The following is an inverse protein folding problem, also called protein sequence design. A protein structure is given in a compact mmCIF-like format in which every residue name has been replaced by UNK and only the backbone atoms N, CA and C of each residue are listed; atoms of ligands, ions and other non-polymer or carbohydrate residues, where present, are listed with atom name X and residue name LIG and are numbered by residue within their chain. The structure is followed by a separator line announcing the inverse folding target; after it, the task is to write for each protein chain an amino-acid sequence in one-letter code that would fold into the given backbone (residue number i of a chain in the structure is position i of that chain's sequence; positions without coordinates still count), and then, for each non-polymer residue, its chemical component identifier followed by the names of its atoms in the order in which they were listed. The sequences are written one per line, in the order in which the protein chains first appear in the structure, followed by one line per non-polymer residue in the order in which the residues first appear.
data_IF_716687317704
#
_entry.id   IF_716687317704
#
_cell.length_a   1.000
_cell.length_b   1.000
_cell.length_c   1.000
_cell.angle_alpha   90.00
_cell.angle_beta   90.00
_cell.angle_gamma   90.00
#
_symmetry.space_group_name_H-M   'P 1'
#
loop_
_entity.id
_entity.type
_entity.pdbx_description
1 polymer ?
#
# COMPACT_ATOMS: atom_id res chain seq x y z
N UNK A 1 -42.35 -52.04 -28.16
CA UNK A 1 -43.06 -51.84 -26.94
C UNK A 1 -42.12 -50.73 -26.42
N UNK A 2 -43.01 -49.79 -26.25
CA UNK A 2 -42.22 -48.41 -25.91
C UNK A 2 -42.49 -47.72 -24.28
N UNK A 3 -41.45 -47.99 -23.56
CA UNK A 3 -41.52 -47.30 -22.14
C UNK A 3 -40.29 -46.18 -23.03
N UNK A 4 -41.20 -45.40 -21.78
CA UNK A 4 -41.07 -43.79 -21.19
C UNK A 4 -40.59 -44.19 -20.23
N UNK A 5 -40.01 -43.10 -19.61
CA UNK A 5 -39.31 -43.09 -18.43
C UNK A 5 -38.54 -41.32 -18.87
N UNK A 6 -39.63 -40.32 -17.52
CA UNK A 6 -39.13 -39.41 -17.55
C UNK A 6 -38.22 -39.14 -16.75
N UNK A 7 -37.40 -38.26 -16.79
CA UNK A 7 -36.04 -37.78 -15.76
C UNK A 7 -36.68 -36.52 -15.77
N UNK A 8 -36.81 -36.22 -14.17
CA UNK A 8 -36.92 -34.82 -14.05
C UNK A 8 -35.52 -34.46 -13.86
N UNK A 9 -35.93 -32.92 -13.95
CA UNK A 9 -34.34 -32.45 -13.79
C UNK A 9 -34.44 -31.64 -11.83
N UNK A 10 -33.83 -32.14 -11.18
CA UNK A 10 -33.38 -31.76 -10.28
C UNK A 10 -32.36 -30.29 -10.11
N UNK A 11 -32.24 -29.07 -10.39
CA UNK A 11 -31.47 -28.41 -10.08
C UNK A 11 -31.35 -28.42 -8.32
N UNK A 12 -30.25 -28.64 -8.15
CA UNK A 12 -29.96 -27.93 -6.74
C UNK A 12 -29.49 -26.65 -6.60
N UNK A 13 -30.21 -25.54 -6.69
CA UNK A 13 -29.52 -24.29 -6.62
C UNK A 13 -28.68 -23.80 -5.16
N UNK A 14 -27.45 -24.50 -5.59
CA UNK A 14 -26.46 -23.95 -4.07
C UNK A 14 -26.16 -22.31 -3.85
N UNK A 15 -27.08 -21.87 -2.73
CA UNK A 15 -27.00 -20.50 -2.25
C UNK A 15 -25.00 -20.37 -1.72
N UNK A 16 -24.49 -19.94 -3.32
CA UNK A 16 -23.46 -19.33 -2.39
C UNK A 16 -23.53 -17.61 -1.40
N UNK A 17 -23.30 -18.25 -0.43
CA UNK A 17 -23.25 -16.87 0.37
C UNK A 17 -22.34 -16.03 -0.34
N UNK A 18 -22.22 -15.26 -0.95
CA UNK A 18 -21.71 -13.86 -1.30
C UNK A 18 -20.82 -13.29 0.05
N UNK A 19 -19.43 -13.50 -0.05
CA UNK A 19 -18.84 -12.62 0.97
C UNK A 19 -18.82 -11.55 -0.04
N UNK A 20 -18.79 -11.01 1.13
CA UNK A 20 -19.29 -8.91 1.12
C UNK A 20 -17.54 -8.55 1.13
N UNK A 21 -17.37 -8.53 -0.04
CA UNK A 21 -15.87 -8.02 -0.29
C UNK A 21 -15.88 -6.61 0.35
N UNK A 22 -14.19 -7.11 0.76
CA UNK A 22 -14.03 -5.82 2.02
C UNK A 22 -13.84 -4.16 1.36
N UNK A 23 -14.10 -4.33 -0.01
CA UNK A 23 -14.44 -3.29 -1.15
C UNK A 23 -15.91 -2.60 -0.22
N UNK A 24 -16.43 -2.90 0.28
CA UNK A 24 -17.37 -2.45 1.20
C UNK A 24 -17.30 -1.45 1.93
N UNK A 25 -16.26 -2.05 3.10
CA UNK A 25 -15.77 -1.20 3.68
C UNK A 25 -14.79 0.80 3.59
N UNK A 26 -14.62 0.49 2.16
CA UNK A 26 -13.78 1.40 1.60
C UNK A 26 -15.09 2.70 1.16
N UNK A 27 -16.30 2.49 1.43
CA UNK A 27 -17.02 3.39 1.17
C UNK A 27 -17.84 4.29 1.99
N UNK A 28 -17.13 4.39 3.15
CA UNK A 28 -17.20 5.30 4.50
C UNK A 28 -16.94 7.11 4.07
N UNK A 29 -16.01 7.04 3.12
CA UNK A 29 -15.74 8.86 2.73
C UNK A 29 -16.41 8.40 1.60
N UNK A 30 -17.25 9.78 0.70
CA UNK A 30 -17.38 9.93 -0.57
C UNK A 30 -16.42 10.48 -1.55
N UNK A 31 -15.40 9.90 -1.22
CA UNK A 31 -13.87 10.13 -2.16
C UNK A 31 -13.47 8.41 -2.77
N UNK A 32 -13.52 8.59 -3.86
CA UNK A 32 -13.42 7.14 -4.57
C UNK A 32 -11.93 6.79 -4.44
N UNK A 33 -11.99 5.48 -3.42
CA UNK A 33 -10.46 4.97 -3.28
C UNK A 33 -9.26 4.98 -4.24
N UNK A 34 -9.46 4.96 -5.64
CA UNK A 34 -8.58 4.79 -6.27
C UNK A 34 -8.31 6.05 -6.96
N UNK A 35 -8.47 7.41 -6.11
CA UNK A 35 -7.78 8.68 -6.23
C UNK A 35 -6.45 9.10 -5.74
N UNK A 36 -6.03 8.17 -4.46
CA UNK A 36 -5.04 7.82 -4.06
C UNK A 36 -3.80 7.66 -4.85
N UNK A 37 -4.35 6.81 -5.97
CA UNK A 37 -3.30 6.65 -7.06
C UNK A 37 -2.51 7.78 -7.82
N UNK A 38 -3.59 8.72 -7.52
CA UNK A 38 -2.91 9.68 -8.53
C UNK A 38 -2.40 11.50 -7.86
N UNK A 39 -2.30 11.99 -8.15
CA UNK A 39 -1.96 13.48 -7.52
C UNK A 39 -3.18 14.39 -7.83
N UNK A 40 -3.57 14.87 -6.50
CA UNK A 40 -4.43 15.80 -6.26
C UNK A 40 -4.06 16.63 -7.15
N UNK A 41 -4.98 17.16 -8.10
CA UNK A 41 -5.26 17.81 -9.51
C UNK A 41 -4.81 19.56 -8.66
N UNK A 42 -3.74 20.09 -9.51
CA UNK A 42 -3.13 20.99 -8.90
C UNK A 42 -3.41 22.03 -10.11
N UNK A 43 -3.39 23.47 -10.09
CA UNK A 43 -3.25 24.51 -11.33
C UNK A 43 -2.50 23.97 -11.87
N UNK A 44 -1.89 24.46 -13.15
CA UNK A 44 -0.73 24.96 -14.04
C UNK A 44 -0.24 25.95 -13.59
N UNK A 45 -1.01 26.99 -12.96
CA UNK A 45 -0.55 27.87 -12.41
C UNK A 45 0.11 27.88 -11.12
N UNK A 46 0.30 26.86 -10.17
CA UNK A 46 1.24 26.82 -9.36
C UNK A 46 2.40 26.39 -9.56
N UNK A 47 3.57 27.52 -8.34
CA UNK A 47 4.89 27.24 -8.72
C UNK A 47 5.00 25.71 -8.25
N UNK A 48 6.82 25.86 -8.99
CA UNK A 48 6.87 23.96 -9.35
C UNK A 48 6.82 23.51 -7.11
N UNK A 49 5.94 22.26 -7.03
CA UNK A 49 6.09 22.16 -5.66
C UNK A 49 7.43 21.81 -5.36
N UNK A 50 7.50 22.44 -4.25
CA UNK A 50 8.66 21.89 -3.20
C UNK A 50 8.64 20.61 -2.47
N UNK A 51 9.18 19.60 -2.74
CA UNK A 51 8.96 18.37 -1.96
C UNK A 51 9.99 18.51 -1.07
N UNK A 52 9.73 18.04 0.13
CA UNK A 52 10.99 17.68 1.29
C UNK A 52 12.10 16.91 1.14
N UNK A 53 12.76 16.90 2.30
CA UNK A 53 13.72 15.48 2.23
C UNK A 53 13.75 14.41 2.68
N UNK A 54 14.12 13.26 2.38
CA UNK A 54 13.70 11.99 3.36
C UNK A 54 14.25 11.55 4.60
N UNK A 55 13.17 10.88 5.66
CA UNK A 55 13.33 10.77 6.88
C UNK A 55 14.99 10.41 7.26
N UNK A 56 15.58 11.13 8.53
CA UNK A 56 17.10 10.09 9.11
C UNK A 56 16.70 9.51 10.16
N UNK A 57 17.60 8.38 10.11
CA UNK A 57 17.36 7.27 11.13
C UNK A 57 17.24 7.30 12.25
N UNK A 58 17.72 8.75 12.90
CA UNK A 58 17.73 9.56 14.30
C UNK A 58 16.44 10.06 14.56
N UNK A 59 15.93 10.55 13.20
CA UNK A 59 14.19 10.86 13.59
C UNK A 59 12.94 9.82 13.78
N UNK A 60 13.63 8.48 13.22
CA UNK A 60 12.95 7.67 13.52
C UNK A 60 12.86 6.76 14.60
N UNK A 61 14.24 6.49 15.14
CA UNK A 61 14.52 5.81 16.47
C UNK A 61 14.11 6.55 17.38
N UNK A 62 13.26 7.88 17.31
CA UNK A 62 12.42 8.54 18.94
C UNK A 62 10.73 8.16 18.52
N UNK A 63 10.58 7.13 17.42
CA UNK A 63 8.99 7.15 17.31
C UNK A 63 8.58 5.34 17.45
N UNK A 64 7.12 5.62 17.85
CA UNK A 64 7.06 4.08 18.61
C UNK A 64 6.60 3.21 17.37
N UNK A 65 6.45 2.01 17.32
CA UNK A 65 6.48 1.17 16.37
C UNK A 65 5.13 1.33 15.55
N UNK A 66 3.96 1.78 16.58
CA UNK A 66 2.84 2.14 15.74
C UNK A 66 2.77 3.23 14.91
N UNK A 67 3.73 4.67 14.97
CA UNK A 67 3.49 5.49 14.15
C UNK A 67 4.95 5.05 12.99
N UNK A 68 5.40 4.10 13.45
CA UNK A 68 6.49 3.36 12.32
C UNK A 68 5.97 3.11 10.97
N UNK A 69 4.73 2.04 11.58
CA UNK A 69 3.96 1.46 10.91
C UNK A 69 2.70 2.25 9.96
N UNK A 70 2.20 3.56 10.74
CA UNK A 70 1.36 4.27 10.05
C UNK A 70 2.33 4.73 8.41
N UNK A 71 3.36 5.51 9.33
CA UNK A 71 4.22 6.23 8.13
C UNK A 71 4.47 4.96 7.36
N UNK A 72 4.94 3.62 7.28
CA UNK A 72 5.26 3.21 6.63
C UNK A 72 3.96 2.71 5.37
N UNK A 73 2.54 3.20 5.89
CA UNK A 73 1.60 2.87 4.56
C UNK A 73 1.75 4.39 4.19
N UNK A 74 1.78 5.51 4.73
CA UNK A 74 1.70 6.86 4.40
C UNK A 74 2.97 6.53 3.12
N UNK A 75 4.06 6.14 3.54
CA UNK A 75 4.95 6.15 2.28
C UNK A 75 4.57 5.55 1.25
N UNK A 76 3.93 4.08 1.28
CA UNK A 76 3.41 3.29 0.64
C UNK A 76 2.65 3.78 -0.67
N UNK A 77 1.69 4.56 0.53
CA UNK A 77 0.48 5.16 -0.91
C UNK A 77 1.21 5.91 -1.58
N UNK A 78 2.15 7.22 -1.06
CA UNK A 78 2.72 7.98 -1.95
C UNK A 78 3.91 7.24 -3.24
N UNK A 79 4.65 5.94 -2.40
CA UNK A 79 5.48 5.25 -3.68
C UNK A 79 4.35 4.57 -4.92
N UNK A 80 3.28 4.23 -4.23
CA UNK A 80 2.33 3.94 -5.21
C UNK A 80 1.46 4.65 -6.82
N UNK A 81 1.34 5.98 -5.72
CA UNK A 81 0.99 6.87 -6.29
C UNK A 81 2.04 7.59 -7.57
N UNK A 82 3.66 7.51 -7.18
CA UNK A 82 4.56 8.01 -8.00
C UNK A 82 4.82 7.06 -9.57
N UNK A 83 4.27 5.58 -8.65
CA UNK A 83 4.89 4.88 -10.47
C UNK A 83 3.61 4.49 -10.95
N UNK A 84 2.56 4.86 -10.46
CA UNK A 84 1.28 4.86 -11.55
C UNK A 84 1.51 6.14 -11.83
N UNK A 85 1.50 7.34 -11.59
CA UNK A 85 2.75 8.84 -12.40
C UNK A 85 3.56 8.39 -13.21
N UNK A 86 4.38 7.99 -13.19
CA UNK A 86 5.43 7.65 -13.96
C UNK A 86 5.11 7.12 -15.00
N UNK A 87 4.37 6.02 -14.98
CA UNK A 87 4.07 4.92 -16.37
C UNK A 87 3.52 5.07 -16.95
N UNK A 88 2.16 6.22 -16.04
CA UNK A 88 1.12 7.03 -17.55
C UNK A 88 1.82 8.43 -18.15
N UNK A 89 2.76 9.13 -17.93
CA UNK A 89 4.12 10.12 -17.96
C UNK A 89 4.60 9.07 -19.17
N UNK A 90 5.19 8.16 -18.82
CA UNK A 90 6.30 7.23 -20.17
C UNK A 90 5.06 6.90 -20.62
N UNK A 91 3.62 6.56 -21.13
CA UNK A 91 3.13 5.87 -22.17
C UNK A 91 2.50 7.04 -23.11
N UNK A 92 2.46 8.38 -22.23
CA UNK A 92 1.97 9.73 -22.88
C UNK A 92 3.66 9.86 -23.38
N UNK A 93 4.63 9.49 -23.96
CA UNK A 93 5.78 10.18 -24.19
C UNK A 93 6.31 11.38 -23.33
N UNK A 94 5.98 11.73 -22.56
CA UNK A 94 6.12 12.96 -21.35
C UNK A 94 7.34 12.59 -20.35
N UNK A 95 8.16 13.70 -20.19
CA UNK A 95 9.27 13.65 -19.01
C UNK A 95 8.46 13.66 -17.42
N UNK A 96 8.83 12.64 -16.59
CA UNK A 96 8.35 12.86 -15.32
C UNK A 96 8.89 13.91 -14.34
N UNK A 97 8.41 14.77 -14.00
CA UNK A 97 8.65 16.31 -13.76
C UNK A 97 9.67 16.32 -12.52
N UNK A 98 9.36 15.32 -11.30
CA UNK A 98 9.95 15.41 -9.99
C UNK A 98 10.47 13.68 -9.69
N UNK A 99 12.04 13.24 -10.68
CA UNK A 99 12.46 11.97 -10.42
C UNK A 99 12.96 11.26 -9.07
N UNK A 100 13.33 12.50 -8.37
CA UNK A 100 13.88 12.28 -7.00
C UNK A 100 13.11 12.19 -6.04
N UNK A 101 12.09 12.21 -6.08
CA UNK A 101 10.93 11.90 -5.23
C UNK A 101 10.86 10.09 -4.92
N UNK A 102 10.88 9.67 -5.55
CA UNK A 102 10.70 7.99 -5.66
C UNK A 102 12.10 7.58 -4.86
N UNK A 103 13.79 7.93 -5.09
CA UNK A 103 14.44 7.67 -4.15
C UNK A 103 14.16 8.05 -2.87
N UNK A 104 14.17 9.25 -2.34
CA UNK A 104 13.93 9.53 -1.11
C UNK A 104 12.71 9.12 -0.81
N UNK A 105 11.53 8.76 -0.74
CA UNK A 105 10.56 7.62 -0.33
C UNK A 105 11.01 6.39 -0.19
N UNK A 106 11.76 5.72 -1.20
CA UNK A 106 12.25 4.04 -1.21
C UNK A 106 13.20 4.15 0.29
N UNK A 107 14.33 5.70 0.13
CA UNK A 107 15.05 5.67 1.17
C UNK A 107 14.76 5.71 2.57
N UNK A 108 13.31 6.27 2.89
CA UNK A 108 13.05 6.81 3.94
C UNK A 108 12.04 5.47 4.66
N UNK A 109 11.66 4.93 3.55
CA UNK A 109 11.31 2.80 3.67
C UNK A 109 12.45 1.96 4.33
N UNK A 110 13.46 2.23 3.55
CA UNK A 110 14.38 1.14 3.81
C UNK A 110 15.64 1.55 5.23
N UNK A 111 15.21 2.74 5.61
CA UNK A 111 15.33 3.68 7.33
C UNK A 111 14.94 2.66 8.29
N UNK A 112 13.41 2.67 8.08
CA UNK A 112 12.46 2.10 8.48
C UNK A 112 12.59 0.59 8.64
N UNK A 113 12.60 -0.18 8.17
CA UNK A 113 13.45 -0.69 8.24
C UNK A 113 14.38 -1.59 8.54
N UNK A 114 15.61 -0.47 8.41
CA UNK A 114 17.31 -0.51 9.49
C UNK A 114 16.55 -0.56 11.23
N UNK A 115 15.71 0.70 11.40
CA UNK A 115 15.38 0.89 12.56
C UNK A 115 14.58 -0.03 13.40
N UNK A 116 13.83 -0.44 12.75
CA UNK A 116 13.27 -2.14 13.54
C UNK A 116 13.79 -3.20 13.68
N UNK A 117 14.84 -3.16 12.58
CA UNK A 117 15.61 -4.54 12.68
C UNK A 117 16.87 -4.36 13.49
N UNK A 118 17.13 -2.73 13.86
CA UNK A 118 18.16 -2.51 15.35
C UNK A 118 17.25 -2.94 16.60
N UNK A 119 15.91 -2.06 16.36
CA UNK A 119 15.06 -2.72 17.84
C UNK A 119 15.25 -4.59 18.03
N UNK A 120 15.08 -4.93 17.01
CA UNK A 120 14.87 -6.74 16.80
C UNK A 120 16.31 -6.98 17.13
N UNK A 121 17.10 -6.59 16.82
CA UNK A 121 18.76 -7.12 17.64
C UNK A 121 18.97 -6.87 19.31
N UNK A 122 18.47 -5.70 19.45
CA UNK A 122 18.35 -5.05 20.85
C UNK A 122 17.45 -6.11 22.05
N UNK A 123 16.39 -6.53 21.19
CA UNK A 123 15.84 -7.34 22.01
C UNK A 123 16.22 -8.90 22.92
N UNK A 124 16.00 -8.58 24.51
CA UNK A 124 16.62 -10.02 25.28
C UNK A 124 16.24 -11.01 25.02
N UNK A 125 14.21 -11.28 24.03
CA UNK A 125 14.04 -12.00 24.29
C UNK A 125 14.17 -13.17 23.02
N UNK A 126 14.74 -13.84 22.65
CA UNK A 126 14.94 -14.70 20.89
C UNK A 126 13.19 -14.71 20.34
N UNK A 127 12.36 -14.65 21.07
CA UNK A 127 11.37 -15.38 20.58
C UNK A 127 10.65 -14.16 20.18
N UNK A 128 11.04 -12.88 20.86
CA UNK A 128 10.26 -11.62 20.31
C UNK A 128 11.06 -11.42 19.64
N UNK A 129 12.13 -11.22 19.39
CA UNK A 129 13.10 -10.90 18.20
C UNK A 129 12.85 -11.49 17.20
N UNK A 130 12.62 -12.94 17.05
CA UNK A 130 12.30 -13.48 15.82
C UNK A 130 10.72 -12.74 15.35
N UNK A 131 9.83 -12.63 15.89
CA UNK A 131 8.78 -12.06 15.42
C UNK A 131 8.79 -10.83 15.02
N UNK A 132 9.30 -9.65 15.42
CA UNK A 132 9.66 -8.73 15.08
C UNK A 132 10.29 -8.97 13.58
N UNK A 133 11.14 -10.23 13.50
CA UNK A 133 11.76 -9.88 12.47
C UNK A 133 10.88 -10.25 11.17
N UNK A 134 10.70 -11.28 11.19
CA UNK A 134 8.92 -11.60 10.59
C UNK A 134 7.87 -10.59 9.96
N UNK A 135 7.68 -9.89 11.50
CA UNK A 135 7.07 -8.37 11.08
C UNK A 135 7.15 -7.94 9.92
N UNK A 136 8.57 -7.27 10.22
CA UNK A 136 9.85 -6.29 9.51
C UNK A 136 9.96 -7.00 7.68
N UNK A 137 10.19 -7.94 7.64
CA UNK A 137 10.15 -8.96 6.54
C UNK A 137 8.92 -8.41 5.88
N UNK A 138 8.10 -8.55 6.70
CA UNK A 138 6.46 -8.65 5.98
C UNK A 138 6.02 -7.49 5.55
N UNK A 139 6.47 -6.31 6.12
CA UNK A 139 6.36 -4.54 5.67
C UNK A 139 6.97 -4.14 4.03
#
# INVERSE_FOLDING_TARGET
MFLSRFVGRTALLAAAKSERSAAAAAAATGRNPLEQFFEADRSPDDEKPVYGRSWKASELRLKSWDDLHKLWYVLLKEKNMLMTQRQMLHAQNLRFPNPERIPKVRKSMCRIKQVLTERAIEDPDPRRSAEMRRMINAL
#
